data_IF_191430704315
#
_entry.id   IF_191430704315
#
_cell.length_a   1.000
_cell.length_b   1.000
_cell.length_c   1.000
_cell.angle_alpha   90.00
_cell.angle_beta   90.00
_cell.angle_gamma   90.00
#
_symmetry.space_group_name_H-M   'P 1'
#
loop_
_entity.id
_entity.type
_entity.pdbx_description
1 polymer ?
#
# COMPACT_ATOMS: atom_id res chain seq x y z
N UNK A 1 62.04 -6.97 -17.45
CA UNK A 1 60.65 -6.27 -17.45
C UNK A 1 59.87 -7.26 -17.12
N UNK A 2 59.57 -7.22 -16.01
CA UNK A 2 58.18 -8.41 -15.50
C UNK A 2 57.14 -8.27 -15.47
N UNK A 3 56.48 -8.92 -16.00
CA UNK A 3 54.60 -9.26 -16.64
C UNK A 3 54.22 -9.37 -14.60
N UNK A 4 53.47 -8.53 -14.94
CA UNK A 4 52.49 -8.74 -13.07
C UNK A 4 51.31 -9.10 -13.45
N UNK A 5 51.18 -10.29 -13.69
CA UNK A 5 49.63 -10.41 -13.87
C UNK A 5 48.88 -10.75 -12.49
N UNK A 6 47.85 -9.43 -12.59
CA UNK A 6 47.01 -9.42 -11.19
C UNK A 6 45.61 -10.66 -11.34
N UNK A 7 46.21 -11.72 -10.59
CA UNK A 7 44.63 -12.53 -10.37
C UNK A 7 43.89 -12.39 -9.79
N UNK A 8 42.32 -11.54 -10.08
CA UNK A 8 41.53 -11.21 -9.11
C UNK A 8 40.28 -12.90 -9.17
N UNK A 9 40.88 -13.41 -7.76
CA UNK A 9 39.79 -14.29 -7.06
C UNK A 9 38.61 -13.79 -7.34
N UNK A 10 37.30 -13.69 -7.97
CA UNK A 10 35.89 -13.20 -8.20
C UNK A 10 35.47 -14.60 -6.83
N UNK A 11 34.68 -14.04 -5.72
CA UNK A 11 34.42 -15.03 -5.01
C UNK A 11 32.85 -15.31 -5.93
N UNK A 12 32.96 -17.37 -5.60
CA UNK A 12 31.26 -17.40 -6.37
C UNK A 12 30.42 -16.98 -5.09
N UNK A 13 29.42 -15.87 -5.50
CA UNK A 13 28.17 -15.90 -4.86
C UNK A 13 27.54 -17.07 -5.30
N UNK A 14 27.14 -18.26 -4.34
CA UNK A 14 26.16 -18.62 -4.21
C UNK A 14 24.89 -17.91 -3.78
N UNK A 15 24.09 -17.55 -4.56
CA UNK A 15 22.74 -16.52 -4.65
C UNK A 15 21.98 -17.94 -3.98
N UNK A 16 21.42 -17.46 -3.24
CA UNK A 16 20.26 -18.46 -2.41
C UNK A 16 19.73 -17.86 -2.42
N UNK A 17 18.54 -18.44 -2.19
CA UNK A 17 16.38 -18.98 -2.31
C UNK A 17 15.94 -17.06 -1.95
N UNK A 18 15.42 -16.86 -2.91
CA UNK A 18 14.31 -15.53 -2.80
C UNK A 18 12.94 -15.82 -3.99
N UNK A 19 12.47 -17.17 -3.75
CA UNK A 19 11.32 -17.44 -4.13
C UNK A 19 10.09 -17.25 -3.59
N UNK A 20 9.59 -15.85 -3.25
CA UNK A 20 8.53 -15.65 -3.08
C UNK A 20 7.78 -14.07 -3.22
N UNK A 21 9.07 -13.15 -3.14
CA UNK A 21 8.77 -11.35 -2.96
C UNK A 21 8.95 -10.82 -4.27
N UNK A 22 9.36 -12.04 -5.38
CA UNK A 22 9.12 -11.27 -6.64
C UNK A 22 8.36 -11.79 -7.77
N UNK A 23 7.33 -12.45 -7.52
CA UNK A 23 6.72 -12.56 -8.61
C UNK A 23 5.65 -11.57 -8.76
N UNK A 24 5.29 -10.93 -7.60
CA UNK A 24 4.40 -9.81 -7.70
C UNK A 24 4.12 -9.02 -8.88
N UNK A 25 5.40 -8.27 -8.45
CA UNK A 25 5.44 -7.02 -9.80
C UNK A 25 5.90 -7.61 -11.15
N UNK A 26 6.05 -8.50 -11.25
CA UNK A 26 6.50 -9.28 -12.37
C UNK A 26 4.86 -9.61 -13.27
N UNK A 27 3.57 -9.74 -12.18
CA UNK A 27 2.65 -10.03 -12.83
C UNK A 27 1.67 -8.67 -13.43
N UNK A 28 1.90 -7.45 -12.28
CA UNK A 28 1.54 -6.18 -12.75
C UNK A 28 2.44 -5.58 -14.50
N UNK A 29 3.55 -5.92 -14.23
CA UNK A 29 4.09 -5.09 -15.39
C UNK A 29 3.82 -6.22 -16.36
N UNK A 30 3.98 -7.43 -16.72
CA UNK A 30 3.22 -8.14 -17.63
C UNK A 30 2.01 -8.01 -17.91
N UNK A 31 1.26 -8.14 -17.10
CA UNK A 31 -0.37 -7.38 -17.17
C UNK A 31 -0.38 -6.12 -18.41
N UNK A 32 0.15 -5.16 -18.02
CA UNK A 32 0.32 -4.41 -18.48
C UNK A 32 0.91 -3.95 -19.40
N UNK A 33 1.90 -4.64 -19.74
CA UNK A 33 2.75 -4.81 -21.10
C UNK A 33 1.68 -5.48 -22.28
N UNK A 34 1.31 -6.98 -21.92
CA UNK A 34 -0.03 -7.39 -22.43
C UNK A 34 -1.04 -6.77 -22.68
N UNK A 35 -1.66 -6.03 -22.16
CA UNK A 35 -2.85 -4.91 -22.12
C UNK A 35 -2.47 -3.76 -23.08
N UNK A 36 -1.22 -3.48 -23.14
CA UNK A 36 -0.70 -2.37 -24.14
C UNK A 36 -2.10 -2.40 -25.63
N UNK A 37 -2.44 -1.80 -25.86
CA UNK A 37 -2.73 -1.31 -27.36
C UNK A 37 -4.30 -1.82 -27.31
N UNK A 38 -4.54 -2.83 -26.40
CA UNK A 38 -5.70 -3.46 -25.90
C UNK A 38 -6.98 -2.73 -24.92
N UNK A 39 -6.67 -1.29 -24.48
CA UNK A 39 -7.66 -0.99 -23.11
C UNK A 39 -8.98 -0.54 -23.79
N UNK A 40 -8.92 -0.11 -24.96
CA UNK A 40 -10.78 0.44 -25.82
C UNK A 40 -11.50 -0.81 -25.60
N UNK A 41 -11.08 -2.02 -26.08
CA UNK A 41 -11.92 -3.10 -25.95
C UNK A 41 -11.92 -4.21 -24.48
N UNK A 42 -10.88 -3.99 -23.63
CA UNK A 42 -10.79 -4.46 -22.59
C UNK A 42 -11.08 -3.94 -21.22
N UNK A 43 -11.34 -2.61 -21.48
CA UNK A 43 -12.13 -2.28 -20.47
C UNK A 43 -13.86 -2.28 -20.14
N UNK A 44 -14.66 -2.82 -21.28
CA UNK A 44 -15.74 -3.14 -22.13
C UNK A 44 -15.50 -5.00 -21.20
N UNK A 45 -14.82 -5.54 -21.70
CA UNK A 45 -14.59 -6.89 -21.08
C UNK A 45 -14.69 -7.35 -19.88
N UNK A 46 -13.59 -5.75 -18.80
CA UNK A 46 -14.28 -6.11 -17.56
C UNK A 46 -15.44 -6.03 -16.89
N UNK A 47 -16.18 -5.43 -17.62
CA UNK A 47 -17.17 -4.51 -17.38
C UNK A 47 -17.23 -3.23 -17.01
N UNK A 48 -16.55 -2.29 -17.84
CA UNK A 48 -16.19 -1.20 -17.40
C UNK A 48 -16.67 -0.35 -19.08
N UNK A 49 -17.87 0.29 -19.01
CA UNK A 49 -18.28 1.28 -20.52
C UNK A 49 -17.17 2.64 -19.85
N UNK A 50 -16.77 2.93 -20.85
CA UNK A 50 -15.82 4.01 -21.64
C UNK A 50 -16.53 4.94 -22.64
N UNK A 51 -16.56 6.00 -22.80
CA UNK A 51 -16.78 6.46 -23.88
C UNK A 51 -15.22 6.21 -25.09
N UNK A 52 -16.36 5.90 -26.29
CA UNK A 52 -14.85 6.01 -27.60
C UNK A 52 -13.62 7.17 -27.32
N UNK A 53 -12.30 6.81 -27.51
CA UNK A 53 -11.32 7.43 -27.75
C UNK A 53 -11.54 9.04 -28.14
N UNK A 54 -11.17 9.94 -27.35
CA UNK A 54 -10.71 11.61 -27.55
C UNK A 54 -12.68 11.93 -27.13
N UNK A 55 -13.46 11.25 -26.56
CA UNK A 55 -14.63 11.48 -26.60
C UNK A 55 -14.81 11.77 -24.91
N UNK A 56 -15.82 12.72 -24.33
CA UNK A 56 -16.58 12.99 -22.83
C UNK A 56 -17.68 11.65 -22.74
N UNK A 57 -17.61 11.29 -21.18
CA UNK A 57 -18.55 10.63 -20.95
C UNK A 57 -18.57 10.16 -19.38
N UNK A 58 -19.73 9.56 -18.70
CA UNK A 58 -19.90 9.46 -17.53
C UNK A 58 -18.22 8.99 -17.11
N UNK A 59 -18.03 9.00 -15.57
CA UNK A 59 -16.45 8.11 -14.85
C UNK A 59 -17.81 6.95 -14.54
N UNK A 60 -17.25 5.55 -14.58
CA UNK A 60 -17.66 4.95 -14.01
C UNK A 60 -17.40 4.82 -12.44
N UNK A 61 -16.49 5.37 -11.67
CA UNK A 61 -15.89 5.71 -10.85
C UNK A 61 -17.02 6.68 -9.67
N UNK A 62 -17.50 7.73 -10.43
CA UNK A 62 -18.28 8.95 -10.19
C UNK A 62 -19.07 9.81 -10.65
N UNK A 63 -20.03 9.00 -11.57
CA UNK A 63 -20.46 9.36 -12.95
C UNK A 63 -21.08 10.75 -13.32
N UNK A 64 -21.94 11.08 -13.40
CA UNK A 64 -21.62 12.62 -14.29
C UNK A 64 -22.19 11.91 -15.54
N UNK A 65 -21.86 12.93 -16.71
CA UNK A 65 -22.59 12.63 -18.30
C UNK A 65 -21.04 13.07 -19.15
N UNK A 66 -20.07 14.39 -18.79
CA UNK A 66 -18.92 14.67 -19.54
C UNK A 66 -17.42 14.82 -19.36
N UNK A 67 -17.86 14.67 -17.74
CA UNK A 67 -15.59 14.88 -17.14
C UNK A 67 -14.84 13.85 -17.15
N UNK A 68 -15.14 12.65 -17.74
CA UNK A 68 -14.09 11.39 -17.56
C UNK A 68 -13.91 11.08 -19.34
N UNK A 69 -12.62 11.30 -19.09
CA UNK A 69 -11.88 11.42 -20.90
C UNK A 69 -11.23 9.82 -20.72
N UNK A 70 -11.56 9.01 -21.75
CA UNK A 70 -10.48 8.11 -22.58
C UNK A 70 -9.31 8.53 -23.30
N UNK A 71 -8.11 9.25 -23.25
CA UNK A 71 -7.51 9.55 -23.93
C UNK A 71 -6.40 8.62 -24.32
N UNK A 72 -6.08 7.74 -23.89
CA UNK A 72 -5.30 6.33 -24.09
C UNK A 72 -4.25 6.76 -25.66
N UNK A 73 -3.40 8.09 -25.27
CA UNK A 73 -2.46 8.66 -26.24
C UNK A 73 -0.97 7.46 -26.60
N UNK A 74 -1.02 7.30 -24.90
CA UNK A 74 -0.04 6.12 -25.05
C UNK A 74 -0.01 4.32 -25.18
N UNK A 75 -1.17 3.87 -25.03
CA UNK A 75 -1.78 2.46 -25.32
C UNK A 75 -1.71 1.85 -23.78
N UNK A 76 -1.57 2.63 -22.94
CA UNK A 76 -1.78 2.62 -21.59
C UNK A 76 -3.22 2.32 -20.66
N UNK A 77 -4.22 2.82 -21.58
CA UNK A 77 -5.34 3.17 -21.21
C UNK A 77 -5.80 4.17 -20.09
N UNK A 78 -4.84 5.37 -20.47
CA UNK A 78 -4.67 6.30 -19.73
C UNK A 78 -5.98 7.14 -19.76
N UNK A 79 -6.92 7.74 -18.96
CA UNK A 79 -7.52 8.45 -18.27
C UNK A 79 -7.52 9.60 -17.30
N UNK A 80 -8.52 10.44 -17.63
CA UNK A 80 -8.36 11.43 -17.10
C UNK A 80 -10.02 12.43 -16.52
N UNK A 81 -10.35 12.94 -14.89
CA UNK A 81 -11.56 12.99 -14.72
C UNK A 81 -10.97 14.60 -14.09
N UNK A 82 -12.32 15.23 -14.40
CA UNK A 82 -12.22 16.96 -14.08
C UNK A 82 -12.45 16.91 -12.76
N UNK A 83 -13.58 15.95 -12.00
CA UNK A 83 -14.07 16.44 -10.71
C UNK A 83 -13.63 15.64 -9.59
N UNK A 84 -12.82 14.48 -9.82
CA UNK A 84 -12.14 14.26 -8.78
C UNK A 84 -11.10 14.64 -8.44
N UNK A 85 -10.52 14.55 -6.91
CA UNK A 85 -9.52 15.00 -6.72
C UNK A 85 -8.62 14.37 -6.75
N UNK A 86 -8.02 13.02 -5.85
CA UNK A 86 -7.06 12.07 -6.04
C UNK A 86 -7.39 10.20 -5.86
N UNK A 87 -6.99 9.76 -6.54
CA UNK A 87 -6.19 9.57 -8.24
C UNK A 87 -7.67 10.57 -9.03
N UNK A 88 -6.93 11.37 -9.77
CA UNK A 88 -8.11 11.47 -10.75
C UNK A 88 -7.65 11.55 -12.34
N UNK A 89 -6.67 10.96 -12.32
CA UNK A 89 -5.58 10.36 -13.68
C UNK A 89 -5.31 8.95 -13.07
N UNK A 90 -5.02 8.15 -14.40
CA UNK A 90 -4.29 7.17 -14.16
C UNK A 90 -4.02 6.38 -15.62
N UNK A 91 -3.99 5.29 -15.31
CA UNK A 91 -3.55 3.92 -16.22
C UNK A 91 -5.05 3.18 -16.25
N UNK A 92 -5.18 2.26 -17.67
CA UNK A 92 -6.18 1.48 -17.60
C UNK A 92 -6.57 -0.03 -16.21
N UNK A 93 -5.39 0.02 -15.74
CA UNK A 93 -5.51 -1.10 -14.45
C UNK A 93 -5.97 -0.33 -13.23
N UNK A 94 -5.26 0.59 -13.28
CA UNK A 94 -5.65 1.83 -12.04
C UNK A 94 -7.09 1.94 -12.64
N UNK A 95 -8.04 2.43 -13.54
CA UNK A 95 -9.03 2.50 -14.40
C UNK A 95 -9.71 1.46 -13.36
N UNK A 96 -9.31 -0.26 -13.46
CA UNK A 96 -10.23 -1.61 -13.15
C UNK A 96 -10.20 -1.34 -11.96
N UNK A 97 -9.09 -1.18 -11.11
CA UNK A 97 -9.24 -1.56 -9.84
C UNK A 97 -9.96 0.08 -9.24
N UNK A 98 -10.13 0.73 -9.31
CA UNK A 98 -10.83 1.85 -9.00
C UNK A 98 -12.37 1.96 -9.31
N UNK A 99 -13.03 1.26 -10.07
CA UNK A 99 -14.35 0.83 -10.61
C UNK A 99 -15.06 -0.16 -9.66
N UNK A 100 -13.98 -0.97 -9.59
CA UNK A 100 -14.33 -2.01 -8.80
C UNK A 100 -14.30 -1.78 -7.22
N UNK A 101 -12.96 -1.21 -7.12
CA UNK A 101 -12.84 -0.98 -5.17
C UNK A 101 -11.76 -1.85 -4.70
N UNK A 102 -11.11 -2.98 -5.71
CA UNK A 102 -10.57 -3.65 -5.17
C UNK A 102 -8.73 -3.23 -5.65
N UNK A 103 -7.74 -4.47 -4.63
CA UNK A 103 -6.65 -3.93 -4.67
C UNK A 103 -6.19 -3.65 -6.47
N UNK A 104 -4.80 -3.06 -6.25
CA UNK A 104 -4.12 -3.45 -8.00
C UNK A 104 -3.98 -4.59 -8.29
N UNK A 105 -3.63 -5.26 -7.33
CA UNK A 105 -3.41 -7.12 -7.73
C UNK A 105 -4.16 -7.37 -8.28
N UNK A 106 -5.31 -7.49 -7.42
CA UNK A 106 -6.73 -8.11 -7.77
C UNK A 106 -7.17 -7.70 -9.04
N UNK A 107 -6.90 -6.45 -9.58
CA UNK A 107 -7.43 -5.70 -10.87
C UNK A 107 -6.20 -6.77 -11.91
N UNK A 108 -4.95 -6.78 -11.43
CA UNK A 108 -4.01 -7.23 -12.39
C UNK A 108 -5.06 -8.54 -12.59
N UNK A 109 -5.32 -9.50 -11.72
CA UNK A 109 -5.62 -11.03 -11.93
C UNK A 109 -6.80 -10.83 -12.68
N UNK A 110 -7.35 -9.93 -12.63
CA UNK A 110 -9.05 -9.82 -13.73
C UNK A 110 -8.93 -9.10 -14.75
N UNK A 111 -7.85 -8.82 -15.06
CA UNK A 111 -7.36 -8.50 -16.64
C UNK A 111 -6.72 -9.56 -16.91
N UNK A 112 -5.41 -10.36 -16.64
CA UNK A 112 -5.01 -11.58 -16.77
C UNK A 112 -5.81 -12.69 -17.21
N UNK A 113 -7.43 -13.30 -16.55
CA UNK A 113 -8.17 -14.09 -17.06
C UNK A 113 -8.71 -13.39 -18.19
N UNK A 114 -9.34 -11.87 -18.31
CA UNK A 114 -9.55 -11.76 -19.27
C UNK A 114 -9.13 -11.81 -20.50
N UNK A 115 -7.37 -11.60 -21.02
CA UNK A 115 -6.54 -12.16 -21.55
C UNK A 115 -6.25 -13.09 -22.05
N UNK A 116 -6.66 -14.12 -20.81
CA UNK A 116 -6.23 -15.66 -20.84
C UNK A 116 -4.94 -15.89 -20.96
N UNK A 117 -4.32 -14.73 -19.63
CA UNK A 117 -2.95 -15.15 -19.79
C UNK A 117 -2.12 -15.47 -18.36
N UNK A 118 -1.46 -16.72 -18.09
CA UNK A 118 -1.31 -17.70 -17.36
C UNK A 118 -1.21 -17.35 -15.86
N UNK A 119 -2.09 -17.16 -15.48
CA UNK A 119 -1.83 -17.05 -14.16
C UNK A 119 -0.97 -17.49 -13.05
N UNK A 120 -0.17 -16.96 -12.24
CA UNK A 120 0.67 -18.22 -11.14
C UNK A 120 -0.31 -18.70 -10.31
N UNK A 121 -0.19 -20.03 -10.55
CA UNK A 121 -1.68 -20.61 -9.71
C UNK A 121 -1.28 -20.29 -8.29
N UNK A 122 -2.57 -19.88 -7.66
CA UNK A 122 -2.90 -19.84 -6.21
C UNK A 122 -2.73 -20.94 -5.20
N UNK A 123 -1.07 -21.02 -4.68
CA UNK A 123 -1.10 -22.12 -3.92
C UNK A 123 -2.31 -21.36 -2.71
N UNK A 124 -3.38 -22.44 -2.20
CA UNK A 124 -3.72 -22.69 -1.04
C UNK A 124 -3.35 -21.76 0.02
N UNK A 125 -4.03 -21.05 0.34
CA UNK A 125 -3.14 -19.60 1.31
C UNK A 125 -4.40 -20.31 2.18
N UNK A 126 -3.96 -20.79 3.61
CA UNK A 126 -4.33 -21.03 4.48
C UNK A 126 -4.80 -19.99 4.89
N UNK A 127 -6.43 -19.93 5.28
CA UNK A 127 -7.27 -18.91 5.33
C UNK A 127 -6.49 -18.35 6.73
N UNK A 128 -6.10 -16.66 6.64
CA UNK A 128 -5.92 -15.85 7.26
C UNK A 128 -7.29 -15.72 8.16
N UNK A 129 -7.53 -16.44 8.87
CA UNK A 129 -8.59 -15.73 10.19
C UNK A 129 -8.07 -14.72 10.77
N UNK A 130 -8.38 -13.64 10.36
CA UNK A 130 -8.14 -12.32 10.73
C UNK A 130 -9.54 -12.65 12.26
N UNK A 131 -8.88 -12.92 13.17
CA UNK A 131 -9.27 -13.18 14.88
C UNK A 131 -10.44 -11.73 14.88
N UNK A 132 -11.46 -11.54 14.26
CA UNK A 132 -12.66 -10.57 15.02
C UNK A 132 -12.68 -11.00 16.46
N UNK A 133 -11.36 -10.64 17.22
CA UNK A 133 -12.06 -9.66 18.52
C UNK A 133 -13.03 -8.75 18.49
N UNK A 134 -14.18 -9.66 19.07
CA UNK A 134 -15.12 -9.10 19.21
C UNK A 134 -15.21 -7.61 19.98
N UNK A 135 -16.30 -6.73 19.16
CA UNK A 135 -16.43 -5.38 19.30
C UNK A 135 -16.43 -5.18 21.00
N UNK A 136 -17.12 -6.12 21.64
CA UNK A 136 -17.56 -5.91 23.10
C UNK A 136 -16.10 -6.41 23.90
N UNK A 137 -14.96 -7.32 23.10
CA UNK A 137 -13.48 -7.09 24.29
C UNK A 137 -12.63 -5.70 23.99
N UNK A 138 -12.85 -5.17 23.01
CA UNK A 138 -12.57 -3.87 22.26
C UNK A 138 -13.04 -2.44 23.46
N UNK A 139 -14.57 -2.44 23.91
CA UNK A 139 -14.96 -1.79 24.37
C UNK A 139 -14.96 -2.26 25.81
N UNK A 140 -14.07 -3.35 26.11
CA UNK A 140 -13.81 -3.74 27.34
C UNK A 140 -12.61 -3.30 28.31
N UNK A 141 -11.84 -3.05 26.99
CA UNK A 141 -10.55 -2.73 27.41
C UNK A 141 -10.76 -1.54 27.46
N UNK A 142 -11.60 -0.38 26.92
CA UNK A 142 -11.31 0.94 27.13
C UNK A 142 -12.19 1.36 28.20
N UNK A 143 -12.91 0.94 28.77
CA UNK A 143 -13.38 1.32 30.18
C UNK A 143 -12.16 0.58 31.13
N UNK A 144 -11.32 -0.13 31.01
CA UNK A 144 -10.05 -0.16 32.25
C UNK A 144 -9.13 1.07 32.30
N UNK A 145 -8.83 1.82 31.25
CA UNK A 145 -8.01 2.67 31.24
C UNK A 145 -8.52 3.94 31.72
N UNK A 146 -10.00 4.14 32.06
CA UNK A 146 -10.43 5.73 32.19
C UNK A 146 -10.47 5.51 33.91
N UNK A 147 -10.43 4.63 34.60
CA UNK A 147 -10.64 4.81 36.51
C UNK A 147 -8.88 4.92 36.54
N UNK A 148 -8.06 5.81 37.17
CA UNK A 148 -7.73 6.46 38.51
C UNK A 148 -7.12 8.00 38.43
N UNK A 149 -8.14 8.48 38.96
CA UNK A 149 -7.09 9.82 39.03
C UNK A 149 -7.01 9.59 40.97
N UNK A 150 -5.67 10.00 41.07
CA UNK A 150 -6.00 10.22 42.66
C UNK A 150 -5.44 11.52 43.11
N UNK A 151 -6.93 12.43 43.01
CA UNK A 151 -6.52 13.92 44.17
C UNK A 151 -6.31 13.42 45.42
N UNK A 152 -4.80 13.68 45.50
CA UNK A 152 -4.54 13.19 46.67
C UNK A 152 -3.31 14.43 47.40
N UNK A 153 -4.32 15.40 48.51
CA UNK A 153 -3.75 16.35 49.30
C UNK A 153 -2.77 16.44 50.12
N UNK A 154 -1.86 17.25 50.32
CA UNK A 154 -0.75 17.47 51.48
C UNK A 154 -0.17 16.70 52.39
N UNK A 155 0.83 16.80 52.73
CA UNK A 155 1.63 17.04 53.69
C UNK A 155 2.88 17.71 53.67
N UNK A 156 3.60 18.61 53.86
CA UNK A 156 5.12 18.87 54.22
C UNK A 156 5.24 18.19 55.92
N UNK A 157 6.71 17.24 56.12
CA UNK A 157 6.70 17.62 57.39
C UNK A 157 8.36 17.96 57.03
N UNK A 158 8.94 18.96 56.86
CA UNK A 158 10.51 18.99 57.42
C UNK A 158 11.19 18.87 58.27
N UNK A 159 12.08 17.68 58.22
CA UNK A 159 12.86 17.33 59.47
C UNK A 159 13.16 17.97 60.70
N UNK A 160 13.25 18.19 62.07
CA UNK A 160 14.01 18.80 62.84
C UNK A 160 14.89 17.94 63.84
N UNK A 161 16.22 17.67 63.21
CA UNK A 161 17.15 17.60 64.77
C UNK A 161 18.53 18.26 64.13
N UNK A 162 19.05 19.26 64.25
CA UNK A 162 19.30 20.04 65.66
C UNK A 162 21.05 19.59 65.61
N UNK A 163 22.06 20.08 66.43
CA UNK A 163 22.99 20.45 66.81
C UNK A 163 24.53 19.95 66.38
N UNK A 164 25.29 20.64 66.28
CA UNK A 164 26.10 21.48 67.74
C UNK A 164 27.85 21.41 67.26
N UNK A 165 28.75 22.69 66.18
CA UNK A 165 29.05 23.71 67.27
C UNK A 165 30.40 23.55 66.44
N UNK A 166 31.12 24.25 66.71
CA UNK A 166 32.71 24.70 66.73
C UNK A 166 33.75 23.98 64.72
N UNK A 167 34.52 25.02 64.78
CA UNK A 167 35.30 26.30 65.22
C UNK A 167 35.72 26.97 64.43
N UNK A 168 36.37 28.46 64.02
CA UNK A 168 36.20 29.41 63.25
C UNK A 168 37.85 29.69 62.57
N UNK A 169 38.01 30.67 62.24
CA UNK A 169 39.12 31.37 61.89
C UNK A 169 39.61 31.16 59.97
N UNK A 170 40.19 32.36 59.67
CA UNK A 170 40.70 33.52 59.82
C UNK A 170 40.17 34.46 58.66
N UNK A 171 41.12 35.68 58.83
CA UNK A 171 41.41 36.79 58.00
C UNK A 171 41.33 36.94 56.26
#
# INVERSE_FOLDING_TARGET
MADTQHNQTHPKFTSSDKTDGQKQPDLIQTVKRSAMYHWENLLPACGIDIPAKGKHGARPVCGGTDRFHFIDDHNHGNWYCRQCDAPNYGDGLDLVAKTKGISIIEAAKVIADTLALPLPEPKPTRESIQTTQSIAERVTALMAHRSLSPMARKNYSLAARRKDHLLPYQS
#
